data_IF_858693462473
#
_entry.id   IF_858693462473
#
_cell.length_a   1.000
_cell.length_b   1.000
_cell.length_c   1.000
_cell.angle_alpha   90.00
_cell.angle_beta   90.00
_cell.angle_gamma   90.00
#
_symmetry.space_group_name_H-M   'P 1'
#
loop_
_entity.id
_entity.type
_entity.pdbx_description
1 polymer ?
#
# COMPACT_ATOMS: atom_id res chain seq x y z
N UNK A 1 3.74 -37.70 -4.33
CA UNK A 1 3.32 -37.74 -5.75
C UNK A 1 2.98 -35.95 -5.69
N UNK A 2 3.62 -35.81 -7.02
CA UNK A 2 3.30 -33.98 -7.11
C UNK A 2 2.48 -34.56 -7.91
N UNK A 3 1.15 -33.37 -8.02
CA UNK A 3 0.04 -33.10 -8.59
C UNK A 3 0.09 -32.97 -10.33
N UNK A 4 1.11 -32.49 -10.90
CA UNK A 4 1.72 -32.70 -12.09
C UNK A 4 1.76 -33.90 -12.99
N UNK A 5 2.74 -34.90 -12.28
CA UNK A 5 2.73 -36.79 -12.62
C UNK A 5 1.46 -37.16 -12.83
N UNK A 6 0.41 -36.70 -11.94
CA UNK A 6 -1.64 -37.52 -11.98
C UNK A 6 -1.91 -36.86 -13.39
N UNK A 7 -1.95 -35.60 -13.34
CA UNK A 7 -2.30 -34.78 -14.46
C UNK A 7 -1.87 -35.55 -15.89
N UNK A 8 -0.78 -35.79 -16.15
CA UNK A 8 0.35 -36.11 -17.13
C UNK A 8 0.18 -37.63 -17.15
N UNK A 9 0.09 -38.68 -16.11
CA UNK A 9 -0.43 -40.18 -15.99
C UNK A 9 -1.88 -40.54 -16.62
N UNK A 10 -2.46 -39.27 -16.72
CA UNK A 10 -3.93 -39.28 -17.22
C UNK A 10 -4.33 -38.83 -18.27
N UNK A 11 -3.71 -38.21 -19.02
CA UNK A 11 -3.79 -36.76 -20.04
C UNK A 11 -4.71 -35.71 -19.56
N UNK A 12 -5.14 -35.31 -18.88
CA UNK A 12 -5.65 -34.25 -17.93
C UNK A 12 -4.70 -32.62 -18.38
N UNK A 13 -3.49 -33.11 -18.77
CA UNK A 13 -3.20 -31.47 -18.94
C UNK A 13 -3.69 -30.79 -19.86
N UNK A 14 -4.00 -31.04 -21.03
CA UNK A 14 -5.26 -30.08 -21.29
C UNK A 14 -6.56 -29.48 -21.18
N UNK A 15 -6.95 -30.40 -20.20
CA UNK A 15 -7.74 -29.40 -19.23
C UNK A 15 -7.80 -28.39 -18.32
N UNK A 16 -6.31 -28.49 -18.22
CA UNK A 16 -5.45 -27.29 -17.39
C UNK A 16 -5.33 -26.43 -17.81
N UNK A 17 -5.07 -26.36 -18.88
CA UNK A 17 -3.77 -25.75 -20.36
C UNK A 17 -5.46 -24.77 -21.33
N UNK A 18 -6.39 -25.17 -20.79
CA UNK A 18 -7.48 -24.37 -21.21
C UNK A 18 -7.93 -23.13 -20.70
N UNK A 19 -8.49 -22.30 -21.88
CA UNK A 19 -8.96 -20.88 -21.29
C UNK A 19 -9.63 -21.22 -20.34
N UNK A 20 -10.73 -22.06 -19.86
CA UNK A 20 -12.25 -22.15 -19.13
C UNK A 20 -11.42 -22.38 -17.78
N UNK A 21 -10.65 -23.39 -17.41
CA UNK A 21 -9.91 -23.91 -16.53
C UNK A 21 -8.98 -22.59 -15.85
N UNK A 22 -8.14 -21.98 -16.69
CA UNK A 22 -7.43 -21.16 -16.50
C UNK A 22 -8.55 -19.56 -15.62
N UNK A 23 -9.61 -19.34 -16.28
CA UNK A 23 -10.51 -18.55 -15.80
C UNK A 23 -11.08 -19.35 -14.18
N UNK A 24 -11.24 -20.53 -14.19
CA UNK A 24 -12.12 -21.15 -12.94
C UNK A 24 -10.85 -21.28 -12.12
N UNK A 25 -9.57 -20.91 -12.56
CA UNK A 25 -8.99 -21.27 -11.37
C UNK A 25 -8.21 -19.97 -11.07
N UNK A 26 -8.62 -18.89 -11.57
CA UNK A 26 -8.72 -17.43 -11.48
C UNK A 26 -9.54 -17.32 -10.15
N UNK A 27 -11.05 -17.72 -10.52
CA UNK A 27 -12.15 -17.63 -9.57
C UNK A 27 -12.04 -17.61 -8.43
N UNK A 28 -11.15 -18.91 -8.41
CA UNK A 28 -11.46 -19.95 -7.38
C UNK A 28 -10.68 -19.02 -6.49
N UNK A 29 -8.77 -18.58 -6.69
CA UNK A 29 -7.99 -17.89 -6.30
C UNK A 29 -8.65 -16.62 -5.75
N UNK A 30 -9.57 -15.58 -6.22
CA UNK A 30 -10.13 -14.44 -5.95
C UNK A 30 -11.53 -14.67 -5.10
N UNK A 31 -11.91 -15.93 -4.89
CA UNK A 31 -12.77 -16.44 -3.91
C UNK A 31 -12.48 -16.76 -2.89
N UNK A 32 -10.89 -17.07 -2.75
CA UNK A 32 -10.47 -17.53 -1.33
C UNK A 32 -9.51 -16.52 -0.82
N UNK A 33 -9.54 -15.18 -1.39
CA UNK A 33 -8.92 -14.16 -1.25
C UNK A 33 -9.63 -13.72 0.73
N UNK A 34 -8.78 -13.47 1.70
CA UNK A 34 -9.21 -13.05 2.94
C UNK A 34 -8.20 -12.06 2.78
N UNK A 35 -8.97 -10.53 3.59
CA UNK A 35 -9.81 -10.28 4.02
C UNK A 35 -10.72 -9.83 3.06
N UNK A 36 -12.15 -9.89 2.78
CA UNK A 36 -13.35 -9.32 2.00
C UNK A 36 -13.26 -8.12 1.32
N UNK A 37 -12.92 -7.12 2.41
CA UNK A 37 -12.37 -5.82 1.60
C UNK A 37 -11.36 -5.92 0.55
N UNK A 38 -10.26 -6.67 0.50
CA UNK A 38 -9.07 -6.84 -0.20
C UNK A 38 -9.69 -7.28 -1.76
N UNK A 39 -10.69 -8.56 -1.61
CA UNK A 39 -11.40 -9.24 -2.36
C UNK A 39 -12.20 -8.57 -3.08
N UNK A 40 -13.22 -7.57 -3.01
CA UNK A 40 -14.15 -6.70 -3.70
C UNK A 40 -13.34 -5.93 -4.07
N UNK A 41 -12.49 -5.27 -3.60
CA UNK A 41 -11.18 -4.24 -4.49
C UNK A 41 -10.10 -4.50 -5.66
N UNK A 42 -10.38 -6.08 -5.68
CA UNK A 42 -9.45 -6.79 -6.79
C UNK A 42 -11.02 -6.96 -7.72
N UNK A 43 -12.40 -7.63 -6.91
CA UNK A 43 -13.08 -8.02 -8.43
C UNK A 43 -13.83 -6.53 -8.92
N UNK A 44 -13.36 -5.43 -8.07
CA UNK A 44 -13.53 -3.88 -8.67
C UNK A 44 -12.52 -3.57 -9.79
N UNK A 45 -11.38 -3.82 -9.24
CA UNK A 45 -10.51 -3.84 -10.58
C UNK A 45 -10.31 -4.47 -11.57
N UNK A 46 -10.85 -5.74 -11.37
CA UNK A 46 -11.00 -6.74 -12.74
C UNK A 46 -12.01 -6.31 -13.40
N UNK A 47 -12.84 -5.73 -12.81
CA UNK A 47 -14.35 -5.18 -13.57
C UNK A 47 -13.82 -3.88 -14.43
N UNK A 48 -12.88 -3.06 -13.88
CA UNK A 48 -12.73 -1.59 -14.57
C UNK A 48 -11.61 -1.06 -15.23
N UNK A 49 -10.58 -1.73 -14.48
CA UNK A 49 -8.91 -1.70 -15.03
C UNK A 49 -8.58 -3.09 -15.65
N UNK A 50 -8.50 -3.94 -15.51
CA UNK A 50 -7.97 -5.05 -15.71
C UNK A 50 -8.61 -6.24 -16.00
N UNK A 51 -9.73 -6.55 -17.04
CA UNK A 51 -10.42 -8.05 -17.40
C UNK A 51 -9.49 -8.84 -17.64
N UNK A 52 -8.43 -8.42 -18.17
CA UNK A 52 -7.46 -9.68 -18.39
C UNK A 52 -6.79 -10.38 -17.63
N UNK A 53 -6.71 -10.04 -16.24
CA UNK A 53 -6.52 -10.88 -15.37
C UNK A 53 -7.54 -11.64 -14.84
N UNK A 54 -8.61 -11.67 -15.39
CA UNK A 54 -9.49 -13.38 -15.08
C UNK A 54 -9.04 -13.88 -15.38
N UNK A 55 -8.02 -14.00 -16.47
CA UNK A 55 -7.37 -15.44 -17.48
C UNK A 55 -6.79 -15.66 -17.55
N UNK A 56 -5.28 -15.08 -16.27
CA UNK A 56 -3.87 -15.25 -16.26
C UNK A 56 -3.68 -15.07 -15.21
N UNK A 57 -3.28 -16.03 -14.65
CA UNK A 57 -2.61 -16.31 -12.99
C UNK A 57 -1.37 -15.22 -12.49
N UNK A 58 -0.74 -15.09 -13.52
CA UNK A 58 0.28 -13.92 -12.99
C UNK A 58 -0.11 -12.68 -12.91
N UNK A 59 -1.12 -12.32 -14.21
CA UNK A 59 -1.52 -10.84 -13.74
C UNK A 59 -2.12 -11.04 -12.21
N UNK A 60 -3.03 -12.42 -12.53
CA UNK A 60 -4.05 -11.88 -10.97
C UNK A 60 -3.27 -11.47 -9.90
N UNK A 61 -2.39 -12.34 -9.34
CA UNK A 61 -1.20 -12.72 -8.61
C UNK A 61 -0.62 -10.97 -8.67
N UNK A 62 0.07 -10.80 -9.84
CA UNK A 62 0.69 -9.28 -9.60
C UNK A 62 -0.75 -8.13 -8.92
N UNK A 63 -1.37 -8.35 -9.52
CA UNK A 63 -2.89 -7.47 -9.11
C UNK A 63 -2.93 -7.50 -7.49
N UNK A 64 -3.35 -8.09 -7.01
CA UNK A 64 -3.77 -9.40 -5.85
C UNK A 64 -2.44 -8.23 -4.86
N UNK A 65 -1.32 -8.91 -5.06
CA UNK A 65 0.22 -8.29 -4.60
C UNK A 65 -0.31 -6.59 -4.17
N UNK A 66 -0.18 -5.81 -5.62
CA UNK A 66 -0.73 -4.59 -5.61
C UNK A 66 -1.51 -3.85 -4.89
N UNK A 67 -2.69 -4.18 -4.55
CA UNK A 67 -3.78 -3.78 -3.93
C UNK A 67 -3.62 -4.28 -2.65
N UNK A 68 -2.92 -5.59 -2.16
CA UNK A 68 -2.99 -5.50 -0.45
C UNK A 68 -1.58 -4.74 -0.05
N UNK A 69 -0.69 -4.46 -0.97
CA UNK A 69 0.25 -3.45 -0.20
C UNK A 69 -0.15 -1.90 -0.29
N UNK A 70 -1.05 -1.65 -1.22
CA UNK A 70 -1.86 -0.21 -1.43
C UNK A 70 -2.93 -0.18 0.45
N UNK A 71 -3.70 -1.16 0.35
CA UNK A 71 -4.53 -1.27 1.36
C UNK A 71 -3.68 -1.19 2.91
N UNK A 72 -2.49 -1.91 3.14
CA UNK A 72 -1.63 -1.75 3.97
C UNK A 72 -0.49 -0.19 4.10
N UNK A 73 -0.31 -0.31 3.14
CA UNK A 73 -0.10 1.13 3.52
C UNK A 73 -0.70 2.38 3.69
N UNK A 74 -2.16 2.23 2.87
CA UNK A 74 -3.23 3.57 3.70
C UNK A 74 -3.48 2.89 4.94
N UNK A 75 -3.77 1.90 5.64
CA UNK A 75 -3.68 1.28 6.66
C UNK A 75 -2.72 1.96 7.70
N UNK A 76 -1.38 1.82 7.81
CA UNK A 76 -0.36 2.41 8.17
C UNK A 76 -0.33 3.78 8.35
N UNK A 77 -0.89 4.43 7.51
CA UNK A 77 -0.73 5.91 7.63
C UNK A 77 -1.98 6.71 8.17
N UNK A 78 -2.92 5.74 7.65
CA UNK A 78 -4.15 6.23 8.80
C UNK A 78 -3.81 6.44 10.51
N UNK A 79 -3.40 5.21 10.63
CA UNK A 79 -2.78 5.04 12.31
C UNK A 79 -2.20 6.38 12.60
N UNK A 80 -0.89 6.63 11.67
CA UNK A 80 0.19 7.43 12.32
C UNK A 80 -0.40 8.96 12.01
N UNK A 81 -1.94 9.47 11.85
CA UNK A 81 -2.69 10.50 10.96
C UNK A 81 -3.45 10.66 12.66
N UNK A 82 -3.95 9.32 13.07
CA UNK A 82 -4.91 9.83 14.28
C UNK A 82 -3.79 9.63 15.63
N UNK A 83 -2.72 9.91 15.36
CA UNK A 83 -1.50 10.28 16.49
C UNK A 83 -1.27 11.54 16.55
N UNK A 84 -1.29 12.07 15.62
CA UNK A 84 -0.70 13.54 15.18
C UNK A 84 -2.43 14.23 15.82
N UNK A 85 -3.66 14.08 15.68
CA UNK A 85 -3.97 14.92 15.55
C UNK A 85 -4.90 15.29 17.04
N UNK A 86 -4.54 14.52 18.42
CA UNK A 86 -4.88 14.75 19.54
C UNK A 86 -3.40 15.03 20.20
N UNK A 87 -3.18 16.42 19.75
CA UNK A 87 -2.28 17.21 20.65
C UNK A 87 -3.23 18.43 20.74
N UNK A 88 -4.19 18.90 21.46
CA UNK A 88 -4.44 20.26 21.89
C UNK A 88 -3.75 21.18 22.30
N UNK A 89 -3.44 21.88 21.17
CA UNK A 89 -2.25 22.97 21.16
C UNK A 89 -2.90 23.88 22.15
N UNK A 90 -2.56 23.58 23.23
CA UNK A 90 -2.98 24.27 24.76
C UNK A 90 -1.55 25.39 24.53
N UNK A 91 -1.89 26.24 23.26
CA UNK A 91 -0.68 27.56 23.60
C UNK A 91 -1.24 28.35 25.07
N UNK A 92 -0.65 28.01 26.27
CA UNK A 92 -1.13 28.42 27.59
C UNK A 92 -0.19 29.80 27.26
N UNK A 93 -0.64 30.99 27.08
CA UNK A 93 0.25 32.34 27.16
C UNK A 93 0.43 32.56 29.01
N UNK A 94 1.85 32.71 29.15
CA UNK A 94 2.01 32.84 30.83
C UNK A 94 3.10 33.97 30.25
N UNK A 95 2.99 35.37 30.44
CA UNK A 95 4.28 36.29 30.56
C UNK A 95 5.23 36.25 31.36
N UNK A 96 6.56 36.06 30.82
CA UNK A 96 7.61 36.32 31.66
C UNK A 96 8.36 37.83 31.17
N UNK A 97 8.10 39.17 32.26
CA UNK A 97 8.71 40.08 31.75
C UNK A 97 10.07 39.87 32.04
N UNK A 98 11.28 40.18 30.89
CA UNK A 98 12.34 40.90 31.31
C UNK A 98 13.24 41.74 30.53
N UNK A 99 13.16 42.88 31.34
CA UNK A 99 13.34 44.57 30.99
C UNK A 99 14.69 44.53 30.64
N UNK A 100 14.38 44.89 29.66
CA UNK A 100 15.01 45.95 28.65
C UNK A 100 16.12 46.23 29.23
N UNK A 101 17.55 46.24 29.02
CA UNK A 101 18.91 46.74 29.22
C UNK A 101 19.51 47.47 27.30
N UNK A 102 19.33 48.33 26.92
CA UNK A 102 20.00 49.15 25.64
C UNK A 102 21.41 48.65 25.96
N UNK A 103 22.12 48.39 25.06
CA UNK A 103 23.46 48.91 25.02
C UNK A 103 23.47 49.02 23.25
N UNK A 104 23.59 50.25 22.41
CA UNK A 104 23.99 50.54 21.10
C UNK A 104 25.55 50.27 21.20
N UNK A 105 26.41 50.13 20.08
CA UNK A 105 27.10 50.78 19.57
C UNK A 105 27.24 49.56 18.22
N UNK A 106 27.68 49.97 17.05
CA UNK A 106 28.18 49.82 15.55
C UNK A 106 29.65 50.54 15.74
N UNK A 107 30.39 50.11 14.65
CA UNK A 107 30.41 49.57 13.30
C UNK A 107 31.98 49.48 13.49
N UNK A 108 32.51 47.87 12.53
CA UNK A 108 33.15 48.25 11.46
C UNK A 108 34.94 47.24 11.88
N UNK A 109 34.89 46.49 11.03
CA UNK A 109 36.43 46.29 10.24
C UNK A 109 36.55 44.72 10.09
N UNK A 110 36.67 43.85 8.68
CA UNK A 110 37.83 43.63 8.43
C UNK A 110 38.50 42.27 8.88
N UNK A 111 38.73 41.04 8.09
CA UNK A 111 39.20 40.69 6.72
C UNK A 111 39.10 38.96 6.44
N UNK A 112 39.33 39.03 5.12
CA UNK A 112 39.68 38.26 4.25
C UNK A 112 40.61 37.16 5.15
N UNK A 113 40.05 35.60 4.48
CA UNK A 113 40.52 34.26 4.01
C UNK A 113 41.87 33.88 4.87
N UNK A 114 42.06 32.35 4.49
CA UNK A 114 43.19 31.72 4.66
C UNK A 114 42.81 30.42 3.89
#
# INVERSE_FOLDING_TARGET
>A
MSCDRITEEHGLQACFDSDTCMKEKCSLLINSITPESLKEEIKNALRYQSPEAKTNECKLHDLILAKALEQDREFRQSKRKRTSEDVPLVRQSQGGNNKKSKRKVEPAAESCLT
#
